data_IF_435071574968
#
_entry.id   IF_435071574968
#
_cell.length_a   1.000
_cell.length_b   1.000
_cell.length_c   1.000
_cell.angle_alpha   90.00
_cell.angle_beta   90.00
_cell.angle_gamma   90.00
#
_symmetry.space_group_name_H-M   'P 1'
#
loop_
_entity.id
_entity.type
_entity.pdbx_description
1 polymer ?
#
# COMPACT_ATOMS: atom_id res chain seq x y z
N UNK A 1 -0.60 44.31 61.46
CA UNK A 1 0.58 43.42 61.11
C UNK A 1 0.85 42.69 59.80
N UNK A 2 1.24 43.11 58.86
CA UNK A 2 1.37 42.84 57.13
C UNK A 2 2.39 42.03 57.08
N UNK A 3 2.45 40.85 56.52
CA UNK A 3 3.20 40.20 55.47
C UNK A 3 2.34 38.97 54.97
N UNK A 4 2.29 39.49 54.01
CA UNK A 4 1.52 38.02 53.42
C UNK A 4 2.99 37.95 51.95
N UNK A 5 3.38 36.84 52.36
CA UNK A 5 4.31 36.36 51.37
C UNK A 5 3.67 35.89 50.20
N UNK A 6 4.11 36.49 48.98
CA UNK A 6 3.98 35.75 47.60
C UNK A 6 4.77 34.87 47.49
N UNK A 7 4.14 33.73 46.97
CA UNK A 7 5.04 32.55 46.51
C UNK A 7 5.88 33.09 45.10
N UNK A 8 6.86 32.98 45.28
CA UNK A 8 8.09 32.99 44.43
C UNK A 8 7.95 32.18 43.06
N UNK A 9 7.18 33.24 41.82
CA UNK A 9 6.79 32.83 40.45
C UNK A 9 7.84 32.54 39.67
N UNK A 10 9.36 32.83 39.99
CA UNK A 10 10.20 32.28 39.01
C UNK A 10 10.54 31.05 38.94
N UNK A 11 9.84 29.99 39.72
CA UNK A 11 10.35 28.64 39.77
C UNK A 11 9.26 27.96 39.27
N UNK A 12 8.29 28.24 38.28
CA UNK A 12 7.71 27.38 37.44
C UNK A 12 7.72 27.95 36.20
N UNK A 13 9.20 28.30 35.59
CA UNK A 13 9.73 28.74 34.47
C UNK A 13 10.42 27.33 33.56
N UNK A 14 9.99 27.04 32.62
CA UNK A 14 10.61 25.87 31.92
C UNK A 14 12.25 26.39 31.71
N UNK A 15 13.39 25.99 32.25
CA UNK A 15 14.52 26.52 32.18
C UNK A 15 14.47 26.30 30.10
N UNK A 16 15.35 27.60 30.26
CA UNK A 16 15.60 28.19 29.06
C UNK A 16 16.39 27.07 27.64
N UNK A 17 17.39 26.57 28.40
CA UNK A 17 18.22 25.02 27.91
C UNK A 17 17.51 24.22 28.01
N UNK A 18 16.44 23.53 28.52
CA UNK A 18 15.72 22.35 28.04
C UNK A 18 14.78 23.21 26.80
N UNK A 19 13.91 23.99 26.64
CA UNK A 19 13.30 24.41 25.67
C UNK A 19 14.68 24.81 24.31
N UNK A 20 16.08 25.16 24.20
CA UNK A 20 16.52 24.75 23.34
C UNK A 20 16.94 23.28 22.92
N UNK A 21 17.08 22.63 24.32
CA UNK A 21 17.42 21.01 23.46
C UNK A 21 16.11 20.46 23.25
N UNK A 22 14.81 20.79 23.33
CA UNK A 22 13.82 20.54 22.26
C UNK A 22 13.51 21.03 21.05
N UNK A 23 14.11 22.17 21.02
CA UNK A 23 13.92 22.99 19.62
C UNK A 23 15.13 22.59 19.19
N UNK A 24 16.67 22.09 19.65
CA UNK A 24 17.44 21.27 18.71
C UNK A 24 17.00 20.25 18.08
N UNK A 25 16.80 19.25 19.07
CA UNK A 25 16.04 17.76 18.59
C UNK A 25 14.97 17.73 17.50
N UNK A 26 13.89 18.59 17.99
CA UNK A 26 12.89 18.54 16.70
C UNK A 26 13.51 19.60 15.15
N UNK A 27 14.34 20.25 15.24
CA UNK A 27 15.24 21.12 14.06
C UNK A 27 16.12 19.97 13.53
N UNK A 28 16.99 19.03 14.43
CA UNK A 28 18.19 17.61 13.66
C UNK A 28 17.15 16.95 13.15
N UNK A 29 16.60 16.38 14.10
CA UNK A 29 15.02 15.01 13.05
C UNK A 29 15.20 16.35 11.91
N UNK A 30 14.31 17.20 11.77
CA UNK A 30 14.02 17.42 10.24
C UNK A 30 15.09 17.77 9.34
N UNK A 31 16.32 17.91 9.77
CA UNK A 31 16.93 18.43 8.92
C UNK A 31 17.74 17.06 8.18
N UNK A 32 17.34 16.08 9.29
CA UNK A 32 18.31 14.31 8.52
C UNK A 32 17.12 14.06 7.84
N UNK A 33 15.61 14.13 7.89
CA UNK A 33 14.50 13.63 7.25
C UNK A 33 14.79 14.61 5.63
N UNK A 34 14.94 16.13 5.85
CA UNK A 34 15.01 17.03 5.01
C UNK A 34 15.99 16.84 4.19
N UNK A 35 17.29 16.17 4.53
CA UNK A 35 18.51 15.82 4.01
C UNK A 35 18.18 14.26 2.85
N UNK A 36 17.53 13.44 3.98
CA UNK A 36 17.70 12.49 3.63
C UNK A 36 16.29 12.22 2.21
N UNK A 37 15.52 13.44 2.26
CA UNK A 37 14.05 13.68 1.17
C UNK A 37 14.83 14.19 -0.05
N UNK A 38 15.87 15.50 0.02
CA UNK A 38 17.20 16.17 -0.68
C UNK A 38 17.82 15.26 -1.54
N UNK A 39 18.72 14.52 -1.03
CA UNK A 39 19.17 13.43 -1.67
C UNK A 39 18.71 12.40 -2.70
N UNK A 40 17.55 11.85 -2.30
CA UNK A 40 16.52 10.98 -2.89
C UNK A 40 17.45 9.73 -2.97
N UNK A 41 17.83 9.34 -1.23
CA UNK A 41 18.21 8.49 -0.70
C UNK A 41 17.07 7.37 -1.53
N UNK A 42 17.02 6.17 -2.12
CA UNK A 42 16.74 4.80 -2.21
C UNK A 42 16.33 4.48 -1.22
N UNK A 43 14.84 4.51 -0.89
CA UNK A 43 14.45 3.75 0.49
C UNK A 43 14.83 2.15 0.49
N UNK A 44 15.36 2.27 1.39
CA UNK A 44 16.06 0.56 1.87
C UNK A 44 15.44 0.06 2.20
N UNK A 45 14.76 -0.78 1.61
CA UNK A 45 13.55 -1.96 2.21
C UNK A 45 13.18 -2.10 1.24
N UNK A 46 12.80 -1.80 -0.33
CA UNK A 46 12.37 -2.15 -1.02
C UNK A 46 13.48 -3.55 -1.45
N UNK A 47 12.64 -4.18 -1.36
CA UNK A 47 12.91 -6.28 -2.11
C UNK A 47 13.34 -6.13 -3.32
N UNK A 48 14.75 -6.35 -4.06
CA UNK A 48 15.25 -6.09 -5.25
C UNK A 48 14.26 -6.25 -6.22
N UNK A 49 13.71 -5.30 -7.13
CA UNK A 49 13.27 -5.51 -8.35
C UNK A 49 13.61 -6.64 -9.38
N UNK A 50 12.54 -8.09 -9.04
CA UNK A 50 12.89 -9.02 -9.56
C UNK A 50 12.65 -8.50 -10.83
N UNK A 51 13.22 -9.58 -11.66
CA UNK A 51 12.98 -9.52 -13.34
C UNK A 51 11.56 -10.02 -13.64
N UNK A 52 10.84 -9.32 -14.59
CA UNK A 52 9.19 -9.77 -14.70
C UNK A 52 9.36 -11.00 -15.33
N UNK A 53 9.25 -12.52 -14.87
CA UNK A 53 8.55 -13.59 -15.99
C UNK A 53 7.85 -14.10 -16.39
N UNK A 54 6.86 -13.26 -15.94
CA UNK A 54 5.41 -13.08 -16.77
C UNK A 54 4.39 -12.20 -16.37
N UNK A 55 3.58 -11.44 -16.84
CA UNK A 55 2.45 -10.65 -16.89
C UNK A 55 1.52 -11.40 -17.54
N UNK A 56 0.27 -11.03 -16.53
CA UNK A 56 -0.99 -11.36 -17.53
C UNK A 56 -1.95 -10.52 -17.31
N UNK A 57 -2.72 -9.85 -17.92
CA UNK A 57 -4.25 -8.77 -17.91
C UNK A 57 -5.26 -9.75 -17.77
N UNK A 58 -6.10 -9.17 -16.23
CA UNK A 58 -7.29 -9.54 -15.95
C UNK A 58 -8.13 -8.65 -15.56
N UNK A 59 -9.54 -8.66 -15.72
CA UNK A 59 -10.58 -7.56 -15.14
C UNK A 59 -11.28 -8.23 -14.09
N UNK A 60 -10.94 -8.17 -12.68
CA UNK A 60 -11.92 -7.97 -11.50
C UNK A 60 -13.05 -7.35 -11.46
N UNK A 61 -13.97 -7.80 -11.52
CA UNK A 61 -15.41 -7.27 -11.48
C UNK A 61 -16.25 -7.70 -10.09
N UNK A 62 -16.24 -6.83 -9.48
CA UNK A 62 -17.04 -7.23 -7.75
C UNK A 62 -18.42 -7.11 -8.42
N UNK A 63 -19.03 -7.82 -7.16
CA UNK A 63 -20.41 -8.45 -7.52
C UNK A 63 -21.41 -7.99 -6.51
N UNK A 64 -20.47 -8.29 -4.93
CA UNK A 64 -20.86 -7.75 -3.97
C UNK A 64 -19.78 -7.92 -3.03
N UNK A 65 -19.97 -7.54 -1.21
CA UNK A 65 -18.84 -7.41 -0.53
C UNK A 65 -18.23 -9.25 -0.53
N UNK A 66 -18.71 -9.93 -0.58
CA UNK A 66 -17.64 -11.39 -0.91
C UNK A 66 -17.94 -12.06 -2.36
N UNK A 67 -18.86 -11.49 -3.42
CA UNK A 67 -18.54 -11.95 -4.83
C UNK A 67 -17.76 -11.27 -5.76
N UNK A 68 -16.96 -12.06 -6.64
CA UNK A 68 -16.04 -11.35 -7.80
C UNK A 68 -16.35 -12.04 -9.14
N UNK A 69 -16.00 -11.58 -9.97
CA UNK A 69 -15.72 -12.27 -11.42
C UNK A 69 -14.81 -11.83 -11.68
N UNK A 70 -13.64 -13.02 -12.24
CA UNK A 70 -12.25 -12.57 -13.08
C UNK A 70 -12.92 -12.93 -14.18
N UNK A 71 -12.66 -11.90 -15.07
CA UNK A 71 -12.50 -12.13 -16.62
C UNK A 71 -11.08 -11.88 -17.22
N UNK A 72 -11.04 -12.31 -18.83
CA UNK A 72 -10.15 -11.94 -19.66
C UNK A 72 -10.24 -10.46 -20.40
N UNK A 73 -9.32 -9.71 -20.72
CA UNK A 73 -9.75 -8.50 -21.52
C UNK A 73 -10.78 -8.72 -22.61
N UNK A 74 -10.44 -9.68 -23.14
CA UNK A 74 -11.80 -10.10 -24.00
C UNK A 74 -13.07 -10.70 -23.61
N UNK A 75 -13.92 -10.51 -22.44
CA UNK A 75 -14.89 -11.02 -21.76
C UNK A 75 -14.56 -11.99 -21.53
N UNK A 76 -14.15 -13.37 -21.73
CA UNK A 76 -14.15 -14.52 -21.52
C UNK A 76 -13.79 -14.71 -19.83
N UNK A 77 -14.25 -15.21 -18.89
CA UNK A 77 -14.60 -15.85 -17.86
C UNK A 77 -13.90 -16.55 -17.45
N UNK A 78 -12.97 -16.28 -16.30
CA UNK A 78 -11.86 -17.44 -15.93
C UNK A 78 -12.63 -17.67 -14.67
N UNK A 79 -12.83 -17.15 -13.54
CA UNK A 79 -13.84 -17.33 -12.48
C UNK A 79 -15.03 -17.00 -11.91
N UNK A 80 -16.12 -17.28 -11.93
CA UNK A 80 -17.11 -16.76 -11.22
C UNK A 80 -16.84 -17.24 -9.79
N UNK A 81 -16.33 -16.54 -8.68
CA UNK A 81 -16.54 -16.62 -7.25
C UNK A 81 -17.88 -16.07 -6.69
N UNK A 82 -18.56 -16.64 -6.14
CA UNK A 82 -19.38 -16.24 -5.00
C UNK A 82 -18.68 -16.11 -3.73
N UNK A 83 -17.66 -16.71 -3.35
CA UNK A 83 -17.16 -16.06 -2.09
C UNK A 83 -15.36 -16.09 -2.62
N UNK A 84 -15.27 -14.63 -2.97
CA UNK A 84 -13.89 -14.66 -3.84
C UNK A 84 -12.78 -14.48 -2.44
N UNK A 85 -13.31 -14.61 -1.17
CA UNK A 85 -12.13 -14.15 -0.22
C UNK A 85 -11.24 -13.14 -0.62
N UNK A 86 -9.60 -13.36 -0.61
CA UNK A 86 -8.96 -12.79 -0.68
C UNK A 86 -8.60 -11.93 -2.23
N UNK A 87 -9.79 -12.58 -3.03
CA UNK A 87 -9.66 -11.63 -4.48
C UNK A 87 -11.03 -10.65 -4.04
N UNK A 88 -11.46 -10.93 -3.42
CA UNK A 88 -12.72 -10.12 -3.06
C UNK A 88 -11.94 -8.23 -2.39
N UNK A 89 -10.61 -8.79 -1.29
CA UNK A 89 -10.44 -7.52 -0.79
C UNK A 89 -9.41 -7.28 -1.72
N UNK A 90 -8.83 -7.44 -2.48
CA UNK A 90 -7.53 -7.15 -3.86
C UNK A 90 -8.66 -6.16 -4.45
N UNK A 91 -9.76 -6.99 -4.71
CA UNK A 91 -11.00 -5.95 -5.97
C UNK A 91 -11.19 -4.71 -4.83
N UNK A 92 -11.85 -5.36 -4.20
CA UNK A 92 -12.15 -4.03 -2.97
C UNK A 92 -11.34 -3.03 -2.87
N UNK A 93 -10.27 -3.30 -2.43
CA UNK A 93 -9.13 -1.94 -2.48
C UNK A 93 -8.82 -1.59 -3.58
N UNK A 94 -8.78 -1.92 -4.80
CA UNK A 94 -8.53 -1.77 -6.14
C UNK A 94 -9.57 -0.40 -6.55
N UNK A 95 -11.18 -1.23 -6.51
CA UNK A 95 -11.93 -0.09 -6.79
C UNK A 95 -12.29 0.95 -5.84
N UNK A 96 -11.96 0.93 -4.20
CA UNK A 96 -11.65 2.48 -3.57
C UNK A 96 -10.62 3.22 -4.17
N UNK A 97 -9.00 2.70 -4.55
CA UNK A 97 -8.47 3.78 -5.48
C UNK A 97 -8.55 4.11 -6.13
N UNK A 98 -9.87 3.91 -7.25
CA UNK A 98 -9.93 3.79 -8.70
C UNK A 98 -10.64 5.03 -8.41
N UNK A 99 -11.84 4.71 -7.30
CA UNK A 99 -13.21 5.43 -6.88
C UNK A 99 -12.38 7.32 -6.69
N UNK A 100 -11.45 7.39 -6.05
CA UNK A 100 -10.72 8.08 -5.65
C UNK A 100 -9.78 8.76 -6.63
N UNK A 101 -9.28 8.17 -7.40
CA UNK A 101 -8.81 8.43 -9.28
C UNK A 101 -9.79 9.02 -9.64
N UNK A 102 -10.72 9.06 -9.70
CA UNK A 102 -12.12 9.29 -10.75
C UNK A 102 -11.76 8.13 -11.88
N UNK A 103 -11.25 6.96 -11.88
CA UNK A 103 -10.93 6.36 -13.19
C UNK A 103 -12.58 5.92 -13.72
N UNK A 104 -13.03 5.54 -15.23
CA UNK A 104 -13.85 5.57 -15.16
C UNK A 104 -13.57 3.95 -15.79
N UNK A 105 -15.06 3.53 -15.71
CA UNK A 105 -15.00 1.87 -16.10
C UNK A 105 -14.09 1.32 -15.03
N UNK A 106 -13.98 -0.06 -16.06
CA UNK A 106 -13.33 -1.04 -14.58
C UNK A 106 -12.16 -1.72 -15.70
N UNK A 107 -10.89 -0.87 -16.29
CA UNK A 107 -9.89 -1.43 -16.58
C UNK A 107 -9.26 -2.52 -16.28
N UNK A 108 -7.93 -3.32 -17.19
CA UNK A 108 -7.77 -4.27 -16.66
C UNK A 108 -6.33 -4.33 -15.40
N UNK A 109 -6.32 -5.15 -14.75
CA UNK A 109 -5.19 -4.95 -14.26
C UNK A 109 -4.04 -5.83 -14.44
N UNK A 110 -2.61 -5.82 -14.03
CA UNK A 110 -1.80 -6.83 -14.43
C UNK A 110 -2.01 -7.78 -12.88
N UNK A 111 -1.47 -8.54 -13.33
CA UNK A 111 -1.02 -9.60 -12.40
C UNK A 111 0.87 -9.74 -13.31
N UNK A 112 1.71 -9.50 -12.19
CA UNK A 112 3.09 -9.78 -12.66
C UNK A 112 3.46 -10.80 -11.44
N UNK A 113 4.14 -11.79 -12.23
CA UNK A 113 5.20 -12.92 -11.58
C UNK A 113 6.80 -12.29 -11.84
N UNK A 114 7.42 -12.26 -10.72
CA UNK A 114 9.02 -11.87 -10.30
C UNK A 114 9.78 -13.07 -10.51
N UNK A 115 10.94 -12.96 -11.14
CA UNK A 115 11.79 -13.66 -10.66
C UNK A 115 12.34 -14.63 -9.56
N UNK A 116 11.95 -13.56 -8.25
CA UNK A 116 12.07 -14.08 -6.85
C UNK A 116 10.88 -14.75 -6.29
N UNK A 117 9.50 -14.96 -6.98
CA UNK A 117 8.41 -15.98 -6.69
C UNK A 117 7.40 -15.36 -6.12
N UNK A 118 7.69 -13.26 -6.35
CA UNK A 118 6.56 -12.60 -6.01
C UNK A 118 5.87 -12.55 -7.21
N UNK A 119 4.53 -12.57 -6.62
CA UNK A 119 3.32 -12.21 -7.43
C UNK A 119 2.77 -10.97 -6.54
N UNK A 120 2.60 -10.13 -7.65
CA UNK A 120 2.24 -8.82 -7.69
C UNK A 120 0.61 -8.15 -8.28
N UNK A 121 -0.49 -7.54 -7.71
CA UNK A 121 -1.31 -7.22 -8.65
C UNK A 121 -1.16 -5.82 -8.71
N UNK A 122 -0.84 -5.63 -9.67
CA UNK A 122 -0.84 -3.91 -10.31
C UNK A 122 -1.96 -3.43 -11.13
N UNK A 123 -2.59 -2.45 -10.66
CA UNK A 123 -3.70 -1.71 -11.56
C UNK A 123 -3.36 -0.12 -12.34
N UNK A 124 -3.03 -0.36 -13.41
CA UNK A 124 -2.08 0.48 -14.21
C UNK A 124 -2.47 1.95 -14.39
N UNK A 125 -4.06 2.11 -14.28
CA UNK A 125 -4.63 3.39 -14.04
C UNK A 125 -4.58 3.89 -12.82
N UNK A 126 -4.23 3.48 -11.50
CA UNK A 126 -3.76 4.22 -10.29
C UNK A 126 -2.30 4.08 -9.85
N UNK A 127 -1.81 3.22 -10.15
CA UNK A 127 -0.48 3.00 -9.91
C UNK A 127 -0.46 1.99 -8.55
N UNK A 128 -1.50 1.60 -8.08
CA UNK A 128 -2.44 1.20 -6.85
C UNK A 128 -1.50 -0.67 -7.08
N UNK A 129 -0.98 -0.96 -5.83
CA UNK A 129 -0.19 -2.58 -6.30
C UNK A 129 -0.13 -3.17 -5.07
N UNK A 130 -0.62 -4.46 -4.91
CA UNK A 130 -0.60 -5.72 -3.73
C UNK A 130 -0.08 -6.99 -4.15
N UNK A 131 0.81 -7.01 -3.01
CA UNK A 131 1.53 -8.29 -3.13
C UNK A 131 0.50 -9.50 -2.43
N UNK A 132 0.80 -10.40 -3.59
CA UNK A 132 -0.06 -11.51 -3.65
C UNK A 132 0.75 -12.79 -2.71
N UNK A 133 1.62 -12.69 -2.81
CA UNK A 133 2.15 -13.65 -1.85
C UNK A 133 2.30 -13.45 -0.33
N UNK A 134 1.64 -12.42 0.31
CA UNK A 134 2.34 -12.24 1.18
C UNK A 134 1.28 -12.71 2.36
N UNK A 135 -0.12 -13.77 1.70
CA UNK A 135 -0.93 -13.82 2.49
C UNK A 135 -1.28 -15.11 2.93
N UNK A 136 0.04 -16.19 2.64
CA UNK A 136 0.04 -17.88 2.66
C UNK A 136 -0.06 -18.44 1.64
N UNK A 137 0.06 -20.10 1.39
CA UNK A 137 -0.05 -20.88 0.41
C UNK A 137 -1.15 -21.18 -0.13
N UNK A 138 -2.26 -20.83 0.68
CA UNK A 138 -3.70 -20.95 0.13
C UNK A 138 -4.52 -20.21 -1.10
N UNK A 139 -3.74 -18.53 -0.52
CA UNK A 139 -4.02 -17.66 -1.30
C UNK A 139 -3.41 -17.61 -2.61
N UNK A 140 -1.58 -18.02 -2.64
CA UNK A 140 -0.67 -18.05 -3.73
C UNK A 140 -1.23 -19.40 -4.61
N UNK A 141 -2.08 -20.18 -4.19
CA UNK A 141 -2.23 -21.33 -5.41
C UNK A 141 -4.06 -21.12 -5.53
N UNK A 142 -4.35 -20.35 -5.42
CA UNK A 142 -6.27 -19.68 -5.69
C UNK A 142 -5.45 -18.53 -7.13
N UNK A 143 -4.64 -17.94 -7.03
CA UNK A 143 -4.15 -17.11 -8.16
C UNK A 143 -2.96 -17.67 -9.37
N UNK A 144 -2.57 -18.46 -8.98
CA UNK A 144 -2.07 -19.72 -10.10
C UNK A 144 -3.08 -19.98 -10.91
N UNK A 145 -4.33 -20.64 -9.91
CA UNK A 145 -4.94 -21.53 -10.99
C UNK A 145 -5.65 -20.28 -12.10
N UNK A 146 -5.84 -18.96 -11.25
CA UNK A 146 -6.22 -18.20 -12.06
C UNK A 146 -5.42 -17.87 -13.84
N UNK A 147 -4.09 -17.66 -12.98
CA UNK A 147 -3.06 -17.75 -14.23
C UNK A 147 -2.69 -18.49 -14.94
N UNK A 148 -2.74 -19.99 -15.03
CA UNK A 148 -2.76 -21.33 -15.50
C UNK A 148 -4.13 -20.98 -16.32
N UNK A 149 -5.50 -20.74 -16.20
CA UNK A 149 -6.20 -20.51 -16.97
C UNK A 149 -6.15 -19.73 -17.30
N UNK A 150 -5.49 -18.04 -17.58
CA UNK A 150 -5.55 -17.02 -18.23
C UNK A 150 -4.19 -17.37 -19.41
N UNK A 151 -3.53 -18.02 -19.43
CA UNK A 151 -2.29 -18.27 -20.24
C UNK A 151 -2.22 -19.25 -20.82
N UNK A 152 -3.47 -19.79 -21.36
CA UNK A 152 -4.05 -21.07 -22.68
C UNK A 152 -4.85 -19.64 -23.78
#
# INVERSE_FOLDING_TARGET
>A
MHSTETPNREKEMIPRTLLLGMAALALSSLALVSYSVATGRSHVGVPDAGTVTARTQIVLEGLSAQAVIVKRPDGTVLADLPHGGFITVIQSGMARERLVHHVQGNPPIDIVRYDNGRLVAEDPATGWSAELYAFGSDNRAAFERLLQQSGE
#
